data_IF_725049874609
#
_entry.id   IF_725049874609
#
_cell.length_a   1.000
_cell.length_b   1.000
_cell.length_c   1.000
_cell.angle_alpha   90.00
_cell.angle_beta   90.00
_cell.angle_gamma   90.00
#
_symmetry.space_group_name_H-M   'P 1'
#
loop_
_entity.id
_entity.type
_entity.pdbx_description
1 polymer ?
#
# COMPACT_ATOMS: atom_id res chain seq x y z
N UNK A 1 19.27 30.15 -13.12
CA UNK A 1 18.33 28.63 -13.08
C UNK A 1 19.40 28.24 -11.83
N UNK A 2 18.75 28.20 -11.09
CA UNK A 2 19.05 27.83 -9.80
C UNK A 2 19.16 26.32 -10.19
N UNK A 3 20.40 25.66 -9.04
CA UNK A 3 20.71 24.18 -9.91
C UNK A 3 20.12 23.11 -8.85
N UNK A 4 19.23 23.94 -8.22
CA UNK A 4 18.50 22.71 -6.74
C UNK A 4 19.83 22.13 -6.11
N UNK A 5 20.81 22.94 -5.63
CA UNK A 5 22.20 21.79 -4.89
C UNK A 5 22.53 20.84 -5.69
N UNK A 6 22.42 20.36 -6.87
CA UNK A 6 22.90 19.96 -7.79
C UNK A 6 24.55 19.85 -8.07
N UNK A 7 25.36 19.15 -7.87
CA UNK A 7 26.86 19.60 -8.13
C UNK A 7 27.10 19.63 -9.85
N UNK A 8 28.26 20.70 -9.97
CA UNK A 8 28.49 21.13 -11.11
C UNK A 8 28.56 20.22 -12.23
N UNK A 9 28.93 19.34 -12.30
CA UNK A 9 29.67 17.75 -12.76
C UNK A 9 27.93 17.11 -13.03
N UNK A 10 26.76 17.60 -12.45
CA UNK A 10 25.91 16.89 -12.87
C UNK A 10 25.02 17.96 -14.10
N UNK A 11 25.72 17.70 -15.16
CA UNK A 11 24.60 18.36 -16.36
C UNK A 11 23.86 17.81 -17.12
N UNK A 12 23.23 18.27 -17.48
CA UNK A 12 22.37 17.05 -18.74
C UNK A 12 23.28 16.60 -19.90
N UNK A 13 24.73 17.06 -20.08
CA UNK A 13 25.40 15.73 -20.62
C UNK A 13 25.71 14.92 -19.96
N UNK A 14 26.27 14.62 -18.52
CA UNK A 14 26.83 13.95 -17.52
C UNK A 14 25.08 13.13 -17.84
N UNK A 15 24.42 13.80 -17.22
CA UNK A 15 22.67 12.42 -17.31
C UNK A 15 22.61 11.91 -18.59
N UNK A 16 22.89 12.77 -19.55
CA UNK A 16 22.51 11.86 -20.75
C UNK A 16 23.17 10.71 -20.77
N UNK A 17 24.69 10.74 -21.25
CA UNK A 17 25.64 9.96 -20.97
C UNK A 17 25.70 8.52 -19.97
N UNK A 18 25.26 8.84 -18.34
CA UNK A 18 25.11 8.22 -17.36
C UNK A 18 23.47 7.28 -17.74
N UNK A 19 22.57 8.07 -17.74
CA UNK A 19 21.15 7.22 -17.88
C UNK A 19 20.61 6.66 -19.20
N UNK A 20 20.90 7.65 -20.09
CA UNK A 20 20.15 7.19 -21.21
C UNK A 20 21.27 7.05 -22.28
N UNK A 21 22.10 6.33 -22.49
CA UNK A 21 23.19 5.89 -23.18
C UNK A 21 23.70 7.00 -23.94
N UNK A 22 23.89 8.16 -23.78
CA UNK A 22 23.80 9.24 -24.64
C UNK A 22 23.01 9.87 -25.43
N UNK A 23 21.85 9.29 -25.43
CA UNK A 23 20.97 9.88 -26.18
C UNK A 23 20.07 11.53 -24.98
N UNK A 24 19.17 11.67 -25.71
CA UNK A 24 18.33 13.10 -25.05
C UNK A 24 18.78 14.08 -24.91
N UNK A 25 19.76 14.84 -25.78
CA UNK A 25 20.40 16.22 -26.22
C UNK A 25 19.08 16.80 -26.54
N UNK A 26 18.32 16.65 -27.81
CA UNK A 26 17.32 17.14 -28.28
C UNK A 26 16.02 17.20 -27.53
N UNK A 27 16.02 17.01 -26.03
CA UNK A 27 14.99 16.82 -25.28
C UNK A 27 14.93 18.30 -24.03
N UNK A 28 13.74 19.03 -24.37
CA UNK A 28 13.22 19.84 -22.87
C UNK A 28 13.33 19.40 -21.65
N UNK A 29 13.13 20.46 -21.09
CA UNK A 29 12.96 19.78 -19.72
C UNK A 29 11.38 19.73 -19.64
N UNK A 30 10.77 20.18 -20.49
CA UNK A 30 9.34 19.51 -19.98
C UNK A 30 9.11 18.48 -20.89
N UNK A 31 10.08 17.58 -21.75
CA UNK A 31 9.59 16.16 -22.12
C UNK A 31 9.88 15.10 -21.08
N UNK A 32 9.02 14.24 -21.41
CA UNK A 32 9.30 13.00 -20.57
C UNK A 32 11.02 12.35 -21.39
N UNK A 33 11.73 11.60 -20.36
CA UNK A 33 13.02 10.90 -20.81
C UNK A 33 12.38 9.31 -20.55
N UNK A 34 11.19 8.97 -20.24
CA UNK A 34 11.56 7.58 -19.70
C UNK A 34 11.87 6.58 -20.75
N UNK A 35 11.63 7.19 -21.93
CA UNK A 35 11.71 5.94 -23.53
C UNK A 35 13.25 5.60 -23.42
N UNK A 36 14.07 6.54 -23.03
CA UNK A 36 15.41 6.46 -22.92
C UNK A 36 16.34 6.15 -21.83
N UNK A 37 15.76 5.88 -20.92
CA UNK A 37 16.14 5.09 -20.06
C UNK A 37 16.83 4.08 -20.04
N UNK A 38 17.96 3.34 -19.92
CA UNK A 38 18.50 2.11 -20.09
C UNK A 38 18.97 1.45 -18.97
N UNK A 39 19.44 2.68 -17.83
CA UNK A 39 20.38 2.06 -17.00
C UNK A 39 19.80 2.88 -15.60
N UNK A 40 19.94 2.15 -14.58
CA UNK A 40 20.16 2.72 -13.18
C UNK A 40 20.90 2.42 -12.35
N UNK A 41 21.35 3.00 -10.95
CA UNK A 41 22.47 2.47 -10.68
C UNK A 41 21.84 1.87 -9.20
N UNK A 42 21.78 0.66 -9.10
CA UNK A 42 21.69 0.01 -7.88
C UNK A 42 22.90 -0.31 -6.67
N UNK A 43 23.10 0.78 -6.36
CA UNK A 43 24.28 0.13 -5.47
C UNK A 43 24.10 -0.43 -4.08
N UNK A 44 22.67 0.12 -3.14
CA UNK A 44 22.69 -0.90 -2.15
C UNK A 44 22.44 -2.27 -2.28
N UNK A 45 21.48 -2.82 -3.19
CA UNK A 45 21.11 -3.94 -3.60
C UNK A 45 22.87 -4.49 -3.62
N UNK A 46 23.58 -3.76 -4.49
CA UNK A 46 24.71 -4.91 -4.90
C UNK A 46 25.72 -5.19 -3.90
N UNK A 47 25.82 -3.53 -2.95
CA UNK A 47 26.71 -3.92 -1.76
C UNK A 47 26.11 -5.14 -0.81
N UNK A 48 24.38 -5.03 -0.80
CA UNK A 48 23.66 -6.23 -0.30
C UNK A 48 24.54 -7.58 -0.40
N UNK A 49 24.17 -7.42 -1.72
CA UNK A 49 24.45 -8.93 -2.15
C UNK A 49 26.13 -9.10 -1.76
N UNK A 50 26.53 -8.41 -1.94
CA UNK A 50 28.21 -8.56 -1.37
C UNK A 50 28.52 -8.74 0.06
N UNK A 51 27.40 -8.70 0.74
CA UNK A 51 27.90 -9.40 2.49
C UNK A 51 27.23 -10.49 2.15
N UNK A 52 26.32 -11.23 1.21
CA UNK A 52 26.08 -13.05 1.21
C UNK A 52 26.92 -13.51 0.97
N UNK A 53 27.45 -14.56 1.89
CA UNK A 53 28.62 -15.29 1.33
C UNK A 53 28.20 -16.58 0.11
N UNK A 54 26.68 -16.81 0.29
CA UNK A 54 26.49 -17.77 -0.84
C UNK A 54 26.32 -17.25 -2.44
N UNK A 55 26.33 -15.51 -2.25
CA UNK A 55 26.44 -14.72 -3.50
C UNK A 55 27.23 -13.97 -3.77
N UNK A 56 28.74 -14.29 -2.89
CA UNK A 56 29.96 -13.72 -2.77
C UNK A 56 30.83 -14.21 -4.32
N UNK A 57 29.93 -15.27 -5.32
CA UNK A 57 30.60 -15.80 -6.62
C UNK A 57 30.13 -14.78 -8.09
N UNK A 58 29.70 -13.73 -7.15
CA UNK A 58 29.35 -12.30 -8.63
C UNK A 58 30.66 -11.25 -8.07
N UNK A 59 31.47 -12.04 -6.79
CA UNK A 59 32.85 -10.47 -7.23
C UNK A 59 34.07 -11.39 -6.79
N UNK A 60 35.20 -10.39 -7.02
CA UNK A 60 35.96 -10.59 -6.93
C UNK A 60 36.63 -9.32 -5.99
N UNK A 61 37.47 -9.81 -4.83
CA UNK A 61 37.40 -8.82 -3.71
C UNK A 61 39.22 -8.36 -3.91
N UNK A 62 39.34 -7.27 -3.73
CA UNK A 62 40.46 -6.45 -3.80
C UNK A 62 41.02 -6.67 -2.59
N UNK A 63 41.91 -6.69 -1.67
CA UNK A 63 42.25 -7.28 -0.03
C UNK A 63 43.22 -6.07 0.55
N UNK A 64 42.83 -5.04 1.40
CA UNK A 64 43.96 -4.09 1.78
C UNK A 64 43.79 -4.17 2.88
N UNK A 65 44.88 -3.63 3.57
CA UNK A 65 45.47 -3.52 5.13
C UNK A 65 45.31 -1.92 5.72
N UNK A 66 44.64 -1.71 6.88
CA UNK A 66 44.60 -0.59 7.18
C UNK A 66 44.32 -0.69 8.70
N UNK A 67 46.09 0.04 9.33
CA UNK A 67 46.15 -0.25 10.79
C UNK A 67 46.42 -1.83 11.48
N UNK A 68 46.24 -2.73 10.64
CA UNK A 68 46.66 -3.93 11.35
C UNK A 68 44.99 -4.42 10.84
N UNK A 69 43.37 -3.90 10.33
CA UNK A 69 42.70 -4.43 9.67
C UNK A 69 42.86 -4.78 8.22
N UNK A 70 42.68 -6.56 7.91
CA UNK A 70 42.17 -6.61 6.52
C UNK A 70 40.95 -6.67 5.97
N UNK A 71 40.72 -5.77 5.19
CA UNK A 71 39.87 -4.81 4.78
C UNK A 71 39.49 -5.99 2.87
N UNK A 72 37.99 -5.73 2.48
CA UNK A 72 37.63 -6.41 1.64
C UNK A 72 37.03 -5.41 0.82
N UNK A 73 37.74 -4.79 -0.60
CA UNK A 73 36.92 -4.07 -1.78
C UNK A 73 36.70 -4.48 -2.64
N UNK A 74 35.45 -4.04 -3.43
CA UNK A 74 34.42 -4.34 -4.74
C UNK A 74 34.82 -2.62 -4.93
N UNK A 75 35.06 -3.01 -6.32
CA UNK A 75 34.67 -1.33 -7.31
C UNK A 75 35.58 -0.18 -6.87
N UNK A 76 36.95 -0.94 -7.10
CA UNK A 76 38.13 -0.39 -6.20
C UNK A 76 38.23 1.03 -7.64
N UNK A 77 37.78 0.87 -8.41
CA UNK A 77 38.60 1.92 -9.77
C UNK A 77 36.84 1.41 -11.43
N UNK A 78 36.38 2.66 -12.30
CA UNK A 78 36.43 1.98 -13.11
C UNK A 78 36.62 0.65 -14.57
N UNK A 79 38.15 0.15 -13.68
CA UNK A 79 38.77 -0.85 -14.55
C UNK A 79 38.50 -1.99 -13.67
N UNK A 80 38.92 -1.83 -12.74
CA UNK A 80 38.92 -2.40 -11.68
C UNK A 80 37.75 -2.67 -10.52
N UNK A 81 36.35 -3.40 -11.34
CA UNK A 81 35.14 -3.10 -11.00
C UNK A 81 34.25 -4.00 -9.88
N UNK A 82 35.41 -5.50 -9.96
CA UNK A 82 35.39 -6.29 -8.69
C UNK A 82 34.26 -7.30 -9.41
N UNK A 83 33.76 -7.10 -10.57
CA UNK A 83 32.18 -7.81 -10.89
C UNK A 83 32.62 -8.70 -12.39
N UNK A 84 33.29 -9.73 -11.80
CA UNK A 84 33.75 -10.07 -13.36
C UNK A 84 32.41 -10.08 -14.38
N UNK A 85 31.23 -10.88 -14.55
CA UNK A 85 30.21 -11.12 -15.13
C UNK A 85 29.43 -10.22 -15.13
N UNK A 86 29.36 -8.82 -15.23
CA UNK A 86 28.48 -8.07 -14.68
C UNK A 86 26.88 -8.02 -15.54
N UNK A 87 26.97 -8.63 -16.42
CA UNK A 87 25.99 -9.41 -17.47
C UNK A 87 24.83 -10.42 -15.97
N UNK A 88 25.29 -11.51 -16.13
CA UNK A 88 24.99 -12.04 -14.69
C UNK A 88 24.69 -11.84 -13.69
N UNK A 89 25.05 -10.77 -12.95
CA UNK A 89 24.68 -9.74 -11.83
C UNK A 89 23.76 -8.90 -12.15
N UNK A 90 23.52 -8.95 -13.27
CA UNK A 90 22.31 -7.35 -13.43
C UNK A 90 21.08 -8.69 -13.75
N UNK A 91 21.76 -9.67 -14.31
CA UNK A 91 20.32 -10.72 -14.87
C UNK A 91 19.69 -11.51 -13.26
N UNK A 92 20.72 -11.13 -12.15
CA UNK A 92 20.31 -11.52 -11.04
C UNK A 92 19.54 -10.46 -10.38
N UNK A 93 20.08 -9.68 -10.53
CA UNK A 93 19.17 -8.41 -9.26
C UNK A 93 18.15 -7.92 -10.31
N UNK A 94 17.70 -8.39 -11.70
CA UNK A 94 16.42 -7.90 -12.49
C UNK A 94 15.34 -8.75 -12.08
N UNK A 95 15.78 -10.21 -11.60
CA UNK A 95 15.09 -11.22 -11.50
C UNK A 95 14.65 -11.28 -10.10
N UNK A 96 15.34 -10.79 -9.10
CA UNK A 96 15.18 -10.46 -8.29
C UNK A 96 14.40 -9.70 -7.16
N UNK A 97 14.69 -8.49 -8.26
CA UNK A 97 13.87 -7.27 -7.40
C UNK A 97 12.45 -7.27 -8.55
N UNK A 98 12.13 -7.57 -9.38
CA UNK A 98 10.88 -7.93 -10.00
C UNK A 98 10.36 -9.16 -9.08
N UNK A 99 10.94 -9.86 -8.74
CA UNK A 99 9.81 -10.97 -7.71
C UNK A 99 9.55 -10.17 -6.86
N UNK A 100 10.56 -9.79 -6.17
CA UNK A 100 10.46 -8.74 -4.93
C UNK A 100 9.17 -7.88 -5.01
N UNK A 101 9.19 -7.34 -6.08
CA UNK A 101 8.19 -6.63 -6.25
C UNK A 101 6.56 -6.72 -6.35
N UNK A 102 6.91 -8.05 -7.30
CA UNK A 102 5.77 -8.77 -7.82
C UNK A 102 5.11 -9.52 -6.72
N UNK A 103 5.62 -10.23 -5.51
CA UNK A 103 5.22 -10.45 -4.09
C UNK A 103 4.57 -9.41 -3.46
N UNK A 104 5.06 -8.53 -2.92
CA UNK A 104 4.98 -7.18 -2.21
C UNK A 104 3.29 -6.61 -3.25
N UNK A 105 3.36 -6.93 -4.12
CA UNK A 105 2.16 -6.08 -5.21
C UNK A 105 0.92 -7.09 -4.59
N UNK A 106 1.16 -8.58 -5.17
CA UNK A 106 -0.40 -9.58 -4.80
C UNK A 106 -0.18 -9.42 -2.81
N UNK A 107 1.16 -9.71 -2.09
CA UNK A 107 0.45 -9.26 -0.68
C UNK A 107 -0.16 -8.64 -0.02
N UNK A 108 -0.39 -7.12 -0.97
CA UNK A 108 -1.38 -5.50 -0.76
C UNK A 108 -2.75 -5.80 -1.37
N UNK A 109 -2.81 -6.52 -2.53
CA UNK A 109 -4.15 -6.54 -2.92
C UNK A 109 -4.84 -8.00 -2.06
N UNK A 110 -4.24 -8.94 -1.83
CA UNK A 110 -4.73 -10.34 -0.59
C UNK A 110 -4.94 -9.07 0.47
N UNK A 111 -3.84 -8.64 1.07
CA UNK A 111 -4.45 -7.33 2.00
C UNK A 111 -5.60 -6.54 2.02
N UNK A 112 -6.02 -5.90 0.66
CA UNK A 112 -7.17 -4.94 0.61
C UNK A 112 -8.19 -6.07 0.28
N UNK A 113 -8.21 -7.34 0.03
CA UNK A 113 -9.13 -8.18 -0.36
C UNK A 113 -9.87 -7.99 1.05
N UNK A 114 -8.97 -8.69 2.30
CA UNK A 114 -9.69 -8.82 3.70
C UNK A 114 -10.36 -8.11 4.02
N UNK A 115 -9.41 -6.44 3.82
CA UNK A 115 -10.18 -5.42 4.38
C UNK A 115 -11.42 -4.98 3.91
N UNK A 116 -11.61 -5.00 2.49
CA UNK A 116 -12.93 -4.64 2.04
C UNK A 116 -13.81 -5.69 2.28
N UNK A 117 -13.42 -6.78 2.39
CA UNK A 117 -14.54 -8.02 2.95
C UNK A 117 -14.80 -8.12 4.36
N UNK A 118 -14.23 -7.18 5.12
CA UNK A 118 -14.82 -7.07 6.93
C UNK A 118 -14.94 -6.50 6.87
N UNK A 119 -14.96 -4.68 5.95
CA UNK A 119 -15.57 -3.84 5.99
C UNK A 119 -17.03 -3.94 5.47
N UNK A 120 -16.98 -5.20 4.34
CA UNK A 120 -18.65 -5.59 3.69
C UNK A 120 -19.42 -5.85 5.08
N UNK A 121 -18.95 -6.83 5.36
CA UNK A 121 -19.39 -7.72 6.95
C UNK A 121 -19.62 -6.98 7.82
N UNK A 122 -18.82 -5.81 8.35
CA UNK A 122 -19.62 -4.85 9.33
C UNK A 122 -20.76 -4.32 8.91
N UNK A 123 -20.95 -3.49 8.04
CA UNK A 123 -21.90 -2.91 6.83
C UNK A 123 -22.61 -3.71 6.92
N UNK A 124 -22.83 -5.16 6.97
CA UNK A 124 -24.39 -5.48 6.51
C UNK A 124 -24.84 -6.01 8.27
N UNK A 125 -23.61 -6.49 8.89
CA UNK A 125 -24.38 -6.25 10.35
C UNK A 125 -25.24 -5.32 10.84
N UNK A 126 -23.93 -3.79 10.61
CA UNK A 126 -24.96 -2.71 11.15
C UNK A 126 -26.21 -2.23 10.14
N UNK A 127 -26.66 -2.60 8.99
CA UNK A 127 -27.86 -2.42 8.35
C UNK A 127 -28.75 -3.63 9.02
N UNK A 128 -28.35 -4.69 9.19
CA UNK A 128 -29.59 -5.65 10.10
C UNK A 128 -29.73 -5.14 11.68
N UNK A 129 -28.63 -4.91 12.01
CA UNK A 129 -28.95 -3.73 13.71
C UNK A 129 -30.41 -2.68 13.40
N UNK A 130 -29.64 -1.99 12.55
CA UNK A 130 -30.53 -0.82 11.90
C UNK A 130 -31.94 -1.13 11.73
N UNK A 131 -32.53 -2.14 10.86
CA UNK A 131 -33.62 -2.88 10.81
C UNK A 131 -34.05 -3.27 12.08
N UNK A 132 -33.51 -3.95 13.00
CA UNK A 132 -33.82 -4.35 14.18
C UNK A 132 -34.66 -3.66 14.89
N UNK A 133 -33.48 -2.62 15.09
CA UNK A 133 -33.80 -1.04 15.93
C UNK A 133 -35.42 -0.49 15.34
N UNK A 134 -35.38 -0.81 14.40
CA UNK A 134 -36.49 0.22 13.26
C UNK A 134 -37.81 -0.47 13.90
N UNK A 135 -37.48 -1.87 13.85
CA UNK A 135 -38.82 -2.94 14.40
C UNK A 135 -38.98 -3.02 15.98
N UNK A 136 -38.05 -2.78 16.89
CA UNK A 136 -38.48 -2.63 18.03
C UNK A 136 -38.76 -1.20 17.80
N UNK A 137 -38.85 -0.24 17.77
CA UNK A 137 -39.55 1.39 17.83
C UNK A 137 -40.96 0.66 17.18
N UNK A 138 -41.45 0.02 16.55
CA UNK A 138 -42.31 0.09 15.42
C UNK A 138 -43.41 -0.50 16.92
N UNK A 139 -42.86 -1.85 16.84
CA UNK A 139 -43.84 -2.60 17.92
C UNK A 139 -43.72 -2.19 19.54
N UNK A 140 -43.12 -0.86 19.90
CA UNK A 140 -43.48 -0.95 21.14
C UNK A 140 -44.21 0.66 20.81
N UNK A 141 -44.40 1.40 19.77
CA UNK A 141 -45.27 2.30 18.87
C UNK A 141 -47.16 1.54 18.97
N UNK A 142 -47.03 0.18 18.83
CA UNK A 142 -47.93 -0.67 18.75
C UNK A 142 -48.91 -1.19 19.73
N UNK A 143 -47.65 -1.14 20.47
CA UNK A 143 -48.28 -1.60 21.45
C UNK A 143 -48.97 -0.62 23.04
N UNK A 144 -48.00 0.45 22.66
CA UNK A 144 -48.51 2.07 23.34
C UNK A 144 -50.07 2.21 22.82
N UNK A 145 -50.46 1.82 21.55
CA UNK A 145 -51.42 2.31 20.81
C UNK A 145 -52.55 1.54 21.51
N UNK A 146 -51.94 0.36 21.62
CA UNK A 146 -53.36 -1.31 22.17
C UNK A 146 -53.59 -0.50 23.47
N UNK A 147 -52.84 -0.36 24.38
CA UNK A 147 -53.08 0.24 25.80
C UNK A 147 -53.98 0.96 25.63
N UNK A 148 -53.65 2.15 25.31
CA UNK A 148 -54.30 3.23 25.17
C UNK A 148 -55.29 3.57 24.62
N UNK A 149 -55.80 2.38 23.67
CA UNK A 149 -56.84 1.85 23.30
C UNK A 149 -58.15 1.31 24.12
N UNK A 150 -57.11 0.25 24.96
CA UNK A 150 -57.89 -0.79 25.68
C UNK A 150 -58.25 0.22 27.03
N UNK A 151 -57.32 1.27 27.47
CA UNK A 151 -57.91 2.25 28.44
C UNK A 151 -58.86 3.02 28.34
N UNK A 152 -58.88 3.73 26.48
CA UNK A 152 -59.55 4.32 26.41
C UNK A 152 -61.00 3.65 26.31
N UNK A 153 -61.70 2.54 25.70
CA UNK A 153 -62.68 1.39 26.15
C UNK A 153 -63.45 1.42 27.48
N UNK A 154 -61.72 1.17 28.46
CA UNK A 154 -62.27 1.27 30.02
C UNK A 154 -63.17 2.48 30.31
N UNK A 155 -62.72 3.53 29.82
CA UNK A 155 -63.43 4.62 30.46
C UNK A 155 -64.24 5.26 29.61
N UNK A 156 -64.70 4.85 28.36
CA UNK A 156 -65.98 4.85 28.05
C UNK A 156 -66.94 4.20 28.28
N UNK A 157 -66.37 2.49 28.59
CA UNK A 157 -67.41 1.76 29.48
C UNK A 157 -68.16 2.03 30.94
N UNK A 158 -67.60 2.94 31.64
CA UNK A 158 -67.67 3.47 32.80
C UNK A 158 -68.16 4.78 33.08
N UNK A 159 -68.18 4.97 31.64
CA UNK A 159 -68.93 6.28 31.85
C UNK A 159 -70.32 6.60 30.77
N UNK A 160 -70.92 5.48 30.95
CA UNK A 160 -72.02 4.96 30.45
C UNK A 160 -73.51 5.29 31.34
N UNK A 161 -74.40 6.67 31.33
CA UNK A 161 -75.13 6.10 32.46
C UNK A 161 -76.20 4.85 32.34
N UNK A 162 -76.34 4.33 33.62
CA UNK A 162 -77.37 3.57 33.50
C UNK A 162 -78.43 3.47 33.35
N UNK A 163 -79.02 3.10 32.26
CA UNK A 163 -80.35 3.36 31.98
C UNK A 163 -81.29 2.70 33.14
N UNK A 164 -81.97 3.46 33.73
CA UNK A 164 -82.61 2.75 35.03
C UNK A 164 -83.82 1.88 34.24
N UNK A 165 -83.95 0.77 34.66
CA UNK A 165 -85.00 -0.13 33.74
C UNK A 165 -86.32 -0.01 35.14
N UNK A 166 -87.36 0.28 34.40
CA UNK A 166 -88.38 0.70 35.77
C UNK A 166 -89.02 -0.99 35.43
N UNK A 167 -89.42 -1.46 36.94
CA UNK A 167 -90.16 -2.37 36.37
C UNK A 167 -91.91 -2.13 36.82
N UNK A 168 -92.99 -3.11 36.11
CA UNK A 168 -94.42 -2.49 35.81
C UNK A 168 -94.60 -2.94 36.82
#
# INVERSE_FOLDING_TARGET
TERDGLPARCDKAWFSKTFLAGEGAEREASDSIWDLVQSFMMYDPVALLACIPSLSHFFEYTTTEVNGVTHRVVGVSQECTGVPDGAALCAFLDKSFMAGITAQLKLREHHKQLTDGLIQELMAVRADNAQLQALLKQERSDQHFVRLGDAMELRWKVSRPIARQHPE
#
